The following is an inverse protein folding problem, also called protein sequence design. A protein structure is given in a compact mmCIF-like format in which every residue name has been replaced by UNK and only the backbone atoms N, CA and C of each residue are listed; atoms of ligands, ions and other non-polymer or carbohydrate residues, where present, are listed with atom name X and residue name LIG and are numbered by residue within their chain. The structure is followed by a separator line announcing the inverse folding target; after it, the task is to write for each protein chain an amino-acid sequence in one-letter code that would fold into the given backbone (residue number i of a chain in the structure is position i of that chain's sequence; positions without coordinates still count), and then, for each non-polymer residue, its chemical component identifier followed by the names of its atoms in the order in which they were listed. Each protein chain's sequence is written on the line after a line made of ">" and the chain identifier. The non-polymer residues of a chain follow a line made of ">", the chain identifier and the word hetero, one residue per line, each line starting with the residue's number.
data_IF_911241795976
#
_entry.id   IF_911241795976
#
_cell.length_a   1.000
_cell.length_b   1.000
_cell.length_c   1.000
_cell.angle_alpha   90.00
_cell.angle_beta   90.00
_cell.angle_gamma   90.00
#
_symmetry.space_group_name_H-M   'P 1'
#
loop_
_entity.id
_entity.type
_entity.pdbx_description
1 polymer ?
#
# COMPACT_ATOMS: atom_id res chain seq x y z
N UNK A 1 -3.02 18.49 -0.67
CA UNK A 1 -2.52 17.86 0.87
C UNK A 1 -2.87 16.36 0.75
N UNK A 2 -2.15 15.18 1.51
CA UNK A 2 -2.84 14.28 1.31
C UNK A 2 -3.17 13.74 2.94
N UNK A 3 -3.68 12.58 3.04
CA UNK A 3 -4.59 12.16 4.29
C UNK A 3 -4.65 10.98 4.16
N UNK A 4 -3.55 10.02 5.39
CA UNK A 4 -3.66 8.63 5.09
C UNK A 4 -4.47 8.15 6.80
N UNK A 5 -5.21 7.03 6.36
CA UNK A 5 -5.92 6.29 7.48
C UNK A 5 -5.02 4.92 7.35
N UNK A 6 -4.90 4.13 8.42
CA UNK A 6 -4.47 3.12 8.44
C UNK A 6 -4.92 2.31 9.60
N UNK A 7 -4.91 0.65 10.10
CA UNK A 7 -5.27 -0.16 10.95
C UNK A 7 -4.69 0.48 12.48
N UNK A 8 -4.07 1.87 12.32
CA UNK A 8 -3.48 1.35 14.07
C UNK A 8 -4.37 2.31 14.53
N UNK A 9 -4.63 1.91 15.91
CA UNK A 9 -4.97 2.76 17.06
C UNK A 9 -4.86 4.28 17.20
N UNK A 10 -3.25 4.59 17.01
CA UNK A 10 -2.71 5.96 16.93
C UNK A 10 -1.86 6.49 16.09
N UNK A 11 -1.65 7.15 15.58
CA UNK A 11 -2.38 8.97 16.15
C UNK A 11 -4.00 8.40 15.13
N UNK A 12 -4.85 8.34 16.26
CA UNK A 12 -6.65 8.48 15.40
C UNK A 12 -6.87 9.92 15.48
N UNK A 13 -7.22 10.27 14.56
CA UNK A 13 -8.41 11.70 13.64
C UNK A 13 -9.26 11.75 13.83
N UNK A 14 -9.81 12.63 15.14
CA UNK A 14 -11.56 12.85 15.30
C UNK A 14 -12.14 13.96 14.69
N UNK A 15 -13.29 14.01 14.56
CA UNK A 15 -14.34 15.15 13.69
C UNK A 15 -13.60 15.84 12.71
N UNK A 16 -13.07 15.83 11.72
CA UNK A 16 -12.55 16.31 10.07
C UNK A 16 -14.12 16.38 9.51
N UNK A 17 -13.86 17.53 9.15
CA UNK A 17 -14.69 17.66 8.32
C UNK A 17 -14.23 18.36 7.05
N UNK A 18 -13.50 17.76 6.26
CA UNK A 18 -12.58 17.99 5.24
C UNK A 18 -12.98 17.61 4.09
N UNK A 19 -13.35 18.33 2.56
CA UNK A 19 -13.62 17.72 1.20
C UNK A 19 -12.47 16.87 0.96
N UNK A 20 -12.59 15.81 1.40
CA UNK A 20 -11.25 14.79 0.72
C UNK A 20 -11.91 14.28 -0.31
N UNK A 21 -11.09 13.61 -1.42
CA UNK A 21 -11.39 12.40 -2.19
C UNK A 21 -10.47 11.34 -2.05
N UNK A 22 -10.91 9.91 -2.12
CA UNK A 22 -10.00 8.65 -2.30
C UNK A 22 -9.58 8.46 -3.34
N UNK A 23 -7.96 8.20 -3.05
CA UNK A 23 -7.25 8.19 -4.04
C UNK A 23 -6.64 6.93 -4.50
N UNK A 24 -7.11 5.53 -3.89
CA UNK A 24 -6.61 4.25 -3.80
C UNK A 24 -5.65 3.90 -1.97
N UNK A 25 -5.40 2.41 -2.16
CA UNK A 25 -4.27 1.73 -0.93
C UNK A 25 -3.09 1.63 -1.85
N UNK A 26 -2.16 2.07 -0.48
CA UNK A 26 -1.20 1.70 -0.80
C UNK A 26 -0.74 0.26 0.57
N UNK A 27 0.44 -0.71 0.38
CA UNK A 27 1.25 -0.92 1.30
C UNK A 27 2.58 -0.58 1.38
N UNK A 28 2.81 -0.18 3.26
CA UNK A 28 4.41 0.47 2.99
C UNK A 28 4.64 0.06 4.09
N UNK A 29 5.76 0.81 4.55
CA UNK A 29 6.59 0.43 5.15
C UNK A 29 5.85 1.34 6.73
N UNK A 30 5.58 0.87 8.12
CA UNK A 30 5.31 1.72 9.00
C UNK A 30 5.84 2.46 9.61
N UNK A 31 7.08 2.30 9.37
CA UNK A 31 8.68 3.35 9.60
C UNK A 31 8.24 4.52 9.13
N UNK A 32 9.92 6.24 9.59
CA UNK A 32 9.38 7.29 8.62
C UNK A 32 10.02 7.31 7.27
N UNK A 33 10.19 6.46 6.55
CA UNK A 33 10.85 6.12 4.80
C UNK A 33 9.29 5.84 4.22
N UNK A 34 7.97 5.55 4.75
CA UNK A 34 7.01 5.25 3.86
C UNK A 34 7.21 4.49 2.86
N UNK A 35 7.89 3.75 2.85
CA UNK A 35 8.45 2.69 1.30
C UNK A 35 7.24 2.13 0.78
N UNK A 36 6.89 2.09 0.00
CA UNK A 36 5.69 1.44 -0.71
C UNK A 36 6.03 0.47 -1.44
N UNK A 37 5.57 -0.86 -0.93
CA UNK A 37 6.16 -2.18 -1.23
C UNK A 37 5.19 -2.01 -2.61
N UNK A 38 4.26 -1.70 -2.91
CA UNK A 38 3.23 -1.12 -4.21
C UNK A 38 4.06 -0.75 -5.19
N UNK A 39 4.69 0.35 -4.97
CA UNK A 39 5.59 0.69 -5.98
C UNK A 39 6.86 -0.06 -6.29
N UNK A 40 7.71 -0.29 -5.20
CA UNK A 40 8.46 -1.20 -5.51
C UNK A 40 8.49 -2.28 -6.04
N UNK A 41 7.29 -3.07 -5.80
CA UNK A 41 7.60 -4.61 -6.35
C UNK A 41 6.48 -5.01 -7.47
N UNK A 42 5.31 -3.72 -7.56
CA UNK A 42 4.57 -4.03 -8.78
C UNK A 42 5.10 -2.81 -9.72
N UNK A 43 5.51 -1.47 -9.29
CA UNK A 43 5.47 -0.62 -10.51
C UNK A 43 6.49 -0.51 -11.27
N UNK A 44 7.62 -0.78 -10.56
CA UNK A 44 9.09 -0.92 -10.72
C UNK A 44 8.81 -2.38 -12.12
N UNK A 45 8.11 -2.76 -12.51
CA UNK A 45 7.76 -4.45 -12.84
C UNK A 45 9.09 -5.25 -12.69
N UNK A 46 9.86 -5.07 -11.54
CA UNK A 46 10.76 -5.98 -11.29
C UNK A 46 10.29 -7.75 -11.19
N UNK A 47 9.17 -8.22 -10.46
CA UNK A 47 8.66 -9.17 -10.42
C UNK A 47 7.71 -9.46 -11.17
N UNK A 48 7.85 -10.72 -11.75
CA UNK A 48 6.98 -11.04 -13.00
C UNK A 48 5.51 -11.58 -12.19
N UNK A 49 5.27 -12.27 -11.29
CA UNK A 49 4.39 -12.47 -10.63
C UNK A 49 3.25 -11.22 -10.36
N UNK A 50 4.01 -10.18 -10.43
CA UNK A 50 2.69 -9.22 -10.08
C UNK A 50 2.37 -8.20 -11.26
N UNK A 51 3.01 -8.86 -12.33
CA UNK A 51 2.35 -7.89 -13.71
C UNK A 51 0.90 -8.19 -14.13
N UNK A 52 0.05 -8.90 -13.35
CA UNK A 52 -0.89 -9.03 -13.65
C UNK A 52 -2.03 -7.64 -12.43
N UNK A 53 -1.48 -7.63 -11.57
CA UNK A 53 -1.66 -6.37 -10.78
C UNK A 53 -2.16 -4.84 -11.38
N UNK A 54 -3.76 -4.74 -11.30
CA UNK A 54 -3.97 -3.09 -12.00
C UNK A 54 -4.02 -2.36 -11.04
N UNK A 55 -3.22 -0.77 -11.05
CA UNK A 55 -3.04 0.35 -10.26
C UNK A 55 -3.95 1.07 -11.04
N UNK A 56 -4.33 2.17 -10.44
CA UNK A 56 -5.09 3.31 -10.79
C UNK A 56 -3.94 4.48 -11.39
N UNK A 57 -4.88 5.34 -11.79
CA UNK A 57 -3.86 6.34 -12.56
C UNK A 57 -2.53 7.16 -11.20
N UNK A 58 -2.84 6.93 -9.84
CA UNK A 58 -1.74 7.13 -8.99
C UNK A 58 -0.85 6.32 -8.43
N UNK A 59 -1.16 4.99 -9.07
CA UNK A 59 -0.24 3.85 -8.76
C UNK A 59 -0.68 3.45 -7.71
N UNK A 60 -1.93 3.09 -7.16
CA UNK A 60 -2.36 2.95 -5.90
C UNK A 60 -3.69 1.96 -6.94
N UNK A 61 -3.70 1.02 -5.31
CA UNK A 61 -4.68 -0.22 -5.53
C UNK A 61 -6.12 0.42 -5.07
N UNK A 62 -6.97 0.87 -6.31
CA UNK A 62 -8.38 1.40 -6.03
C UNK A 62 -9.50 0.14 -5.17
N UNK A 63 -9.18 -1.00 -5.08
CA UNK A 63 -9.73 -1.98 -4.45
C UNK A 63 -8.75 -2.76 -3.52
N UNK A 64 -9.70 -3.00 -1.82
CA UNK A 64 -9.06 -3.25 -0.92
C UNK A 64 -8.97 -4.87 -1.26
N UNK A 65 -9.49 -5.47 -1.97
CA UNK A 65 -9.60 -7.13 -2.14
C UNK A 65 -8.34 -7.17 -2.85
N UNK A 66 -8.08 -6.28 -4.11
CA UNK A 66 -6.66 -6.50 -4.72
C UNK A 66 -5.60 -6.21 -4.61
N UNK A 67 -5.28 -5.39 -3.04
CA UNK A 67 -4.19 -5.22 -2.27
C UNK A 67 -3.87 -6.26 -1.21
N UNK A 68 -5.28 -7.30 -0.96
CA UNK A 68 -4.86 -8.09 0.23
C UNK A 68 -4.56 -8.91 -0.43
N UNK A 69 -4.81 -9.71 -1.61
CA UNK A 69 -4.60 -11.17 -2.68
C UNK A 69 -3.23 -10.34 -3.01
N UNK A 70 -2.32 -9.48 -3.27
CA UNK A 70 -1.10 -8.89 -3.46
C UNK A 70 -0.64 -9.30 -2.32
N UNK A 71 -1.10 -8.84 -1.08
CA UNK A 71 -0.19 -8.94 0.26
C UNK A 71 -0.49 -10.52 0.33
N UNK A 72 -1.17 -11.33 0.30
CA UNK A 72 -1.04 -12.77 0.30
C UNK A 72 0.16 -13.51 -0.63
N UNK A 73 -0.04 -12.84 -1.90
CA UNK A 73 0.84 -13.65 -2.81
C UNK A 73 2.72 -13.30 -2.89
N UNK A 74 2.44 -12.32 -1.75
CA UNK A 74 3.87 -11.46 -1.36
C UNK A 74 4.38 -12.25 0.06
N UNK A 75 3.31 -12.05 1.16
CA UNK A 75 3.72 -13.27 1.94
C UNK A 75 4.16 -14.52 1.60
N UNK A 76 3.29 -15.14 0.88
CA UNK A 76 3.42 -16.98 0.05
C UNK A 76 4.88 -17.02 -0.42
N UNK A 77 5.38 -15.58 -1.16
CA UNK A 77 6.41 -15.63 -1.69
C UNK A 77 7.45 -15.45 -0.91
N UNK A 78 7.20 -14.31 -0.03
CA UNK A 78 8.50 -14.66 1.27
C UNK A 78 8.94 -15.22 2.10
N UNK A 79 7.41 -16.50 2.11
CA UNK A 79 8.02 -18.20 3.04
C UNK A 79 8.55 -19.27 2.07
N UNK A 80 8.62 -18.79 1.13
CA UNK A 80 9.00 -19.50 -0.19
C UNK A 80 10.57 -19.60 -0.88
N UNK A 81 11.13 -18.16 -0.67
CA UNK A 81 11.94 -17.31 -1.01
C UNK A 81 13.30 -17.38 0.25
N UNK A 82 14.44 -18.06 -0.51
CA UNK A 82 15.60 -18.18 0.21
C UNK A 82 16.29 -16.84 -0.48
N UNK A 83 16.34 -15.95 -1.00
CA UNK A 83 16.96 -15.32 -2.26
C UNK A 83 16.72 -13.53 -1.72
N UNK A 84 15.88 -13.58 -0.94
CA UNK A 84 15.78 -12.12 0.07
C UNK A 84 15.05 -10.78 -1.38
N UNK A 85 14.29 -11.24 -2.12
CA UNK A 85 13.56 -10.40 -3.42
C UNK A 85 12.72 -9.52 -2.89
N UNK A 86 12.06 -9.69 -1.90
CA UNK A 86 11.16 -8.97 -1.44
C UNK A 86 11.41 -8.61 0.42
N UNK A 87 11.81 -6.98 0.34
CA UNK A 87 11.79 -6.67 1.81
C UNK A 87 10.83 -6.91 2.86
N UNK A 88 11.40 -7.48 3.76
CA UNK A 88 10.60 -7.94 4.92
C UNK A 88 10.47 -6.86 5.85
N UNK A 89 9.20 -7.20 6.80
CA UNK A 89 9.25 -5.82 7.98
C UNK A 89 8.11 -5.85 8.01
N UNK A 90 7.39 -4.69 9.02
CA UNK A 90 6.34 -3.80 9.40
C UNK A 90 5.80 -3.33 8.17
N UNK A 91 5.09 -3.72 7.83
CA UNK A 91 4.36 -3.09 6.43
C UNK A 91 2.89 -3.01 6.64
N UNK A 92 2.49 -1.96 6.92
CA UNK A 92 0.44 -2.18 7.08
C UNK A 92 -0.18 -1.20 5.85
N UNK A 93 -1.37 -1.30 5.46
CA UNK A 93 -2.34 -0.92 4.42
C UNK A 93 -2.59 0.76 4.96
N UNK A 94 -2.40 1.71 3.83
CA UNK A 94 -2.54 2.73 3.82
C UNK A 94 -3.76 2.78 2.81
N UNK A 95 -4.48 3.51 3.79
CA UNK A 95 -5.89 3.85 2.73
C UNK A 95 -5.56 5.76 2.62
N UNK A 96 -5.66 6.41 1.27
CA UNK A 96 -4.80 7.87 0.63
C UNK A 96 -6.15 8.19 0.23
N UNK A 97 -6.48 9.15 1.00
CA UNK A 97 -7.29 10.55 0.25
C UNK A 97 -6.57 11.74 0.08
N UNK A 98 -7.37 12.23 -1.25
CA UNK A 98 -6.67 13.76 -1.28
C UNK A 98 -7.42 14.74 -0.68
N UNK A 99 -7.22 15.59 -0.21
CA UNK A 99 -7.59 16.66 0.30
C UNK A 99 -8.10 18.08 -0.59
N UNK A 100 -9.13 18.61 -0.63
CA UNK A 100 -9.10 19.84 -1.65
C UNK A 100 -9.53 20.90 -0.63
N UNK A 101 -8.44 21.85 -0.49
CA UNK A 101 -8.17 22.95 0.22
C UNK A 101 -10.12 24.07 -0.71
#
# INVERSE_FOLDING_TARGET
>A
MLLCETDRLKPRLTNINWKTKFIGYDYAYLGGSYYSAVYNDIYSKRIQQFLYFKLNCNGLFEHIENLNEFIRLREDMISQDNNMILEQGDFTIYKLYEINL
#
